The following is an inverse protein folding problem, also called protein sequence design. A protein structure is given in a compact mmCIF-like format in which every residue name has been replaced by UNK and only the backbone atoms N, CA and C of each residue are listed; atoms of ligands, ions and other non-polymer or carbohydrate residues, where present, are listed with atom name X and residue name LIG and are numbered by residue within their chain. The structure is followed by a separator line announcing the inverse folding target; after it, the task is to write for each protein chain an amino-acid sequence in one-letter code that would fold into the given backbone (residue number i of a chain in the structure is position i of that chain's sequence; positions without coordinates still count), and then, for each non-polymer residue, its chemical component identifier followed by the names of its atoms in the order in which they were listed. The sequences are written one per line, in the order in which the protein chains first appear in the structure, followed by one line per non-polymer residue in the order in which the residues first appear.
data_IF_861354085519
#
_entry.id   IF_861354085519
#
_cell.length_a   1.000
_cell.length_b   1.000
_cell.length_c   1.000
_cell.angle_alpha   90.00
_cell.angle_beta   90.00
_cell.angle_gamma   90.00
#
_symmetry.space_group_name_H-M   'P 1'
#
loop_
_entity.id
_entity.type
_entity.pdbx_description
1 polymer ?
#
# COMPACT_ATOMS: atom_id res chain seq x y z
N UNK A 1 5.14 -27.25 -3.03
CA UNK A 1 4.24 -26.35 -1.86
C UNK A 1 2.77 -26.20 -2.41
N UNK A 2 1.70 -26.37 -1.50
CA UNK A 2 0.19 -26.01 -1.95
C UNK A 2 0.36 -24.49 -2.28
N UNK A 3 -0.39 -24.12 -3.50
CA UNK A 3 -0.49 -22.89 -3.99
C UNK A 3 -1.73 -22.66 -3.20
N UNK A 4 -1.99 -21.73 -2.32
CA UNK A 4 -3.28 -21.41 -1.34
C UNK A 4 -3.63 -20.84 -2.59
N UNK A 5 -5.18 -21.17 -2.50
CA UNK A 5 -6.42 -20.59 -3.45
C UNK A 5 -5.88 -18.92 -3.15
N UNK A 6 -5.83 -18.38 -4.14
CA UNK A 6 -6.05 -16.56 -4.44
C UNK A 6 -7.75 -16.02 -4.02
N UNK A 7 -7.49 -15.56 -3.00
CA UNK A 7 -8.83 -14.83 -2.14
C UNK A 7 -9.39 -14.24 -3.32
N UNK A 8 -10.49 -13.88 -4.01
CA UNK A 8 -10.91 -12.84 -5.12
C UNK A 8 -11.36 -11.66 -4.60
N UNK A 9 -10.34 -10.99 -4.10
CA UNK A 9 -10.60 -9.70 -3.52
C UNK A 9 -11.84 -8.91 -4.11
N UNK A 10 -13.24 -9.09 -3.61
CA UNK A 10 -14.09 -8.05 -4.09
C UNK A 10 -13.37 -6.94 -3.96
N UNK A 11 -13.45 -5.66 -4.98
CA UNK A 11 -13.42 -4.12 -4.88
C UNK A 11 -14.54 -3.66 -4.42
N UNK A 12 -15.24 -3.87 -3.05
CA UNK A 12 -16.10 -3.23 -2.98
C UNK A 12 -15.60 -2.00 -2.34
N UNK A 13 -16.83 -0.63 -2.18
CA UNK A 13 -16.12 0.68 -1.28
C UNK A 13 -15.68 0.13 0.59
N UNK A 14 -16.44 -0.95 0.79
CA UNK A 14 -15.75 -1.03 1.86
C UNK A 14 -14.43 -1.31 2.48
N UNK A 15 -14.20 -2.42 1.29
CA UNK A 15 -12.85 -3.19 1.20
C UNK A 15 -11.66 -1.89 1.27
N UNK A 16 -12.37 -0.87 -0.14
CA UNK A 16 -11.23 -0.36 -0.11
C UNK A 16 -10.85 0.89 0.75
N UNK A 17 -12.50 1.07 1.63
CA UNK A 17 -11.82 1.97 3.03
C UNK A 17 -11.17 1.04 4.23
N UNK A 18 -11.62 -0.13 4.14
CA UNK A 18 -11.13 -0.65 5.11
C UNK A 18 -9.25 -0.81 4.99
N UNK A 19 -9.10 -0.94 3.44
CA UNK A 19 -7.10 -0.62 3.20
C UNK A 19 -6.64 0.32 2.88
N UNK A 20 -7.41 1.70 3.00
CA UNK A 20 -6.73 2.69 2.76
C UNK A 20 -6.30 3.05 3.86
N UNK A 21 -7.40 2.66 5.21
CA UNK A 21 -7.46 3.59 6.46
C UNK A 21 -8.52 4.33 6.93
N UNK A 22 -8.57 4.63 8.65
CA UNK A 22 -10.04 4.73 9.26
C UNK A 22 -10.16 6.53 8.83
N UNK A 23 -8.88 7.10 8.64
CA UNK A 23 -8.61 8.27 8.29
C UNK A 23 -9.98 8.70 6.43
N UNK A 24 -9.85 7.51 6.17
CA UNK A 24 -10.36 8.35 4.71
C UNK A 24 -11.81 7.76 4.49
N UNK A 25 -12.23 9.32 4.19
CA UNK A 25 -13.75 9.60 4.11
C UNK A 25 -14.43 8.39 2.63
N UNK A 26 -16.13 7.96 3.06
CA UNK A 26 -16.32 7.39 1.49
C UNK A 26 -16.32 8.32 0.41
N UNK A 27 -16.50 9.71 0.70
CA UNK A 27 -16.13 10.49 -0.43
C UNK A 27 -14.82 10.56 -1.20
N UNK A 28 -13.69 10.57 -0.35
CA UNK A 28 -12.54 10.29 -0.76
C UNK A 28 -12.74 8.81 -1.66
N UNK A 29 -13.06 7.74 -1.11
CA UNK A 29 -12.84 6.68 -2.06
C UNK A 29 -13.79 6.79 -2.84
N UNK A 30 -14.89 7.62 -3.14
CA UNK A 30 -15.55 7.16 -4.80
C UNK A 30 -14.97 8.35 -5.49
N UNK A 31 -14.31 9.45 -5.00
CA UNK A 31 -13.14 10.22 -6.12
C UNK A 31 -12.38 9.72 -6.48
N UNK A 32 -11.43 8.93 -5.49
CA UNK A 32 -10.11 7.95 -5.90
C UNK A 32 -11.30 7.09 -7.02
N UNK A 33 -12.27 6.57 -6.62
CA UNK A 33 -12.43 5.79 -7.87
C UNK A 33 -13.17 6.04 -9.36
N UNK A 34 -13.32 6.97 -9.16
CA UNK A 34 -14.01 7.94 -10.48
C UNK A 34 -12.77 8.55 -10.69
N UNK A 35 -11.53 9.33 -10.26
CA UNK A 35 -10.01 9.14 -10.79
C UNK A 35 -9.75 8.19 -11.72
N UNK A 36 -9.69 7.07 -10.90
CA UNK A 36 -9.21 5.54 -11.84
C UNK A 36 -9.71 5.54 -12.88
N UNK A 37 -11.45 5.21 -12.79
CA UNK A 37 -12.24 5.30 -14.14
C UNK A 37 -11.81 6.19 -15.35
N UNK A 38 -11.14 7.88 -15.00
CA UNK A 38 -10.74 8.70 -15.86
C UNK A 38 -9.71 8.14 -16.17
N UNK A 39 -8.94 7.98 -15.94
CA UNK A 39 -7.20 7.70 -15.92
C UNK A 39 -7.54 6.61 -16.86
N UNK A 40 -7.98 5.07 -16.67
CA UNK A 40 -8.61 4.11 -17.06
C UNK A 40 -8.48 4.08 -18.50
N UNK A 41 -9.44 5.02 -18.53
CA UNK A 41 -10.02 5.67 -19.94
C UNK A 41 -8.97 6.28 -21.08
N UNK A 42 -8.28 6.75 -20.02
CA UNK A 42 -7.34 8.17 -20.99
C UNK A 42 -6.40 7.19 -21.40
N UNK A 43 -5.73 6.15 -20.86
CA UNK A 43 -4.73 5.26 -21.51
C UNK A 43 -4.96 3.96 -21.62
N UNK A 44 -5.55 3.53 -21.12
CA UNK A 44 -6.09 2.22 -22.17
C UNK A 44 -7.17 2.30 -23.33
N UNK A 45 -6.39 0.93 -24.47
CA UNK A 45 -7.24 1.05 -25.15
C UNK A 45 -8.32 -0.03 -25.36
N UNK A 46 -9.39 0.23 -25.08
CA UNK A 46 -10.34 -0.99 -24.88
C UNK A 46 -10.59 -1.86 -25.85
N UNK A 47 -9.88 -2.16 -27.40
CA UNK A 47 -10.23 -2.95 -28.39
C UNK A 47 -9.50 -3.95 -28.21
N UNK A 48 -7.77 -3.66 -27.36
CA UNK A 48 -6.87 -4.76 -27.02
C UNK A 48 -6.58 -5.59 -26.32
N UNK A 49 -6.43 -6.88 -25.65
CA UNK A 49 -6.35 -7.13 -24.73
C UNK A 49 -5.76 -6.79 -23.65
N UNK A 50 -6.44 -6.29 -21.84
CA UNK A 50 -5.28 -5.86 -21.06
C UNK A 50 -3.98 -6.44 -20.78
N UNK A 51 -3.43 -7.62 -21.13
CA UNK A 51 -2.44 -8.19 -20.98
C UNK A 51 -1.39 -7.76 -22.23
N UNK A 52 -1.70 -7.24 -23.24
CA UNK A 52 -0.93 -6.66 -24.34
C UNK A 52 -0.63 -5.32 -24.36
N UNK A 53 -1.33 -4.52 -23.28
CA UNK A 53 -0.88 -2.78 -22.65
C UNK A 53 -0.12 -3.24 -21.41
N UNK A 54 1.26 -3.93 -21.35
CA UNK A 54 1.83 -2.82 -19.95
C UNK A 54 2.08 -1.83 -19.91
N UNK A 55 2.71 -1.40 -21.09
CA UNK A 55 2.54 0.35 -21.04
C UNK A 55 1.80 1.26 -20.45
N UNK A 56 0.62 1.17 -21.16
CA UNK A 56 -0.49 2.08 -20.71
C UNK A 56 -0.89 1.53 -19.24
N UNK A 57 -0.51 0.71 -18.71
CA UNK A 57 -1.05 0.22 -17.57
C UNK A 57 0.07 0.91 -16.25
N UNK A 58 1.53 1.37 -16.73
CA UNK A 58 2.48 1.61 -16.43
C UNK A 58 1.94 3.56 -16.56
N UNK A 59 1.39 3.95 -17.48
CA UNK A 59 1.00 5.54 -17.56
C UNK A 59 0.31 5.10 -17.00
N UNK A 60 -1.76 4.95 -16.40
CA UNK A 60 -2.32 4.45 -15.96
C UNK A 60 -1.44 4.77 -13.96
N UNK A 61 -0.45 3.90 -13.30
CA UNK A 61 -0.23 4.01 -12.42
C UNK A 61 1.19 5.34 -11.93
N UNK A 62 1.57 5.57 -12.93
CA UNK A 62 2.35 7.31 -12.80
C UNK A 62 1.29 8.31 -12.62
N UNK A 63 0.07 8.33 -13.21
CA UNK A 63 -0.77 9.47 -13.31
C UNK A 63 -1.27 9.26 -12.02
N UNK A 64 -1.70 8.13 -11.60
CA UNK A 64 -2.60 8.01 -10.49
C UNK A 64 -2.13 8.32 -9.38
N UNK A 65 -0.54 7.58 -8.90
CA UNK A 65 0.67 8.04 -7.89
C UNK A 65 0.65 9.21 -7.61
N UNK A 66 1.15 10.12 -8.91
CA UNK A 66 1.46 11.67 -8.82
C UNK A 66 0.03 12.48 -8.56
N UNK A 67 -1.08 12.23 -8.43
CA UNK A 67 -1.66 12.84 -7.90
C UNK A 67 -2.78 12.62 -6.81
N UNK A 68 -2.09 11.63 -5.87
CA UNK A 68 -1.91 10.89 -4.30
C UNK A 68 -1.06 10.71 -3.98
N UNK A 69 0.13 11.25 -3.88
CA UNK A 69 1.09 11.23 -3.32
C UNK A 69 1.28 10.77 -1.70
N UNK A 70 0.58 11.00 -0.91
CA UNK A 70 0.07 11.00 0.24
C UNK A 70 -0.46 9.83 0.66
N UNK A 71 -1.05 8.96 -0.01
CA UNK A 71 -1.49 7.53 -0.52
C UNK A 71 -0.73 6.54 -0.30
N UNK A 72 0.79 6.68 -0.87
CA UNK A 72 1.49 5.84 -1.15
C UNK A 72 2.70 6.45 -0.50
N UNK A 73 3.08 6.97 -0.11
CA UNK A 73 4.34 7.91 0.67
C UNK A 73 4.59 7.08 1.83
N UNK A 74 3.46 7.20 2.83
CA UNK A 74 2.96 7.08 4.46
C UNK A 74 2.86 6.27 4.87
N UNK A 75 2.71 5.33 4.42
CA UNK A 75 1.86 3.92 4.43
C UNK A 75 2.89 2.45 4.57
N UNK A 76 3.12 2.09 5.19
CA UNK A 76 3.42 0.40 5.38
C UNK A 76 2.31 -0.60 4.36
N UNK A 77 0.81 -0.22 3.99
CA UNK A 77 0.56 -0.87 3.01
C UNK A 77 0.36 -0.41 1.86
N UNK A 78 1.60 0.76 1.60
CA UNK A 78 1.50 1.38 -0.03
C UNK A 78 1.75 -0.17 -1.05
N UNK A 79 2.16 -1.34 -1.24
CA UNK A 79 1.92 -2.66 -1.85
C UNK A 79 0.52 -3.10 -2.42
N UNK A 80 -0.06 -3.23 -1.10
CA UNK A 80 -1.62 -3.37 -0.83
C UNK A 80 -2.59 -2.28 -1.79
N UNK A 81 -2.20 -1.25 -1.36
CA UNK A 81 -2.85 -0.15 -1.90
C UNK A 81 -2.56 0.11 -3.79
N UNK A 82 -1.63 0.16 -3.89
CA UNK A 82 -1.34 -0.23 -5.68
C UNK A 82 -2.16 -1.47 -6.04
N UNK A 83 -1.46 -2.91 -5.23
CA UNK A 83 -2.72 -4.10 -6.12
C UNK A 83 -4.11 -3.56 -6.12
N UNK A 84 -4.69 -3.32 -5.00
CA UNK A 84 -5.88 -2.67 -5.53
C UNK A 84 -6.32 -1.84 -6.22
N UNK A 85 -5.54 -0.52 -6.86
CA UNK A 85 -5.33 0.06 -7.67
C UNK A 85 -5.82 -0.50 -9.00
N UNK A 86 -4.92 -1.58 -9.24
CA UNK A 86 -4.57 -2.01 -10.18
C UNK A 86 -5.91 -3.40 -10.38
N UNK A 87 -6.09 -3.67 -9.02
CA UNK A 87 -7.44 -4.92 -9.17
C UNK A 87 -9.03 -4.06 -10.01
N UNK A 88 -8.77 -2.51 -9.40
CA UNK A 88 -9.51 -1.61 -9.38
C UNK A 88 -9.98 -1.50 -11.33
N UNK A 89 -8.58 -0.99 -11.88
CA UNK A 89 -8.22 -0.80 -13.30
C UNK A 89 -8.96 -1.74 -14.03
N UNK A 90 -7.83 -3.10 -13.87
CA UNK A 90 -8.80 -4.02 -14.71
C UNK A 90 -10.40 -4.16 -14.69
N UNK A 91 -10.51 -4.21 -13.17
CA UNK A 91 -12.18 -4.25 -13.17
C UNK A 91 -13.10 -3.05 -14.26
N UNK A 92 -12.59 -1.97 -14.42
CA UNK A 92 -13.42 -0.95 -15.51
C UNK A 92 -12.57 -0.93 -16.59
N UNK A 93 -11.48 -1.95 -16.98
CA UNK A 93 -11.11 -2.14 -18.18
C UNK A 93 -12.39 -3.27 -18.90
N UNK A 94 -12.44 -4.37 -17.98
CA UNK A 94 -13.54 -5.58 -18.28
C UNK A 94 -14.55 -5.39 -18.47
N UNK A 95 -15.23 -4.26 -17.66
CA UNK A 95 -16.54 -3.72 -17.57
C UNK A 95 -16.78 -3.02 -18.93
N UNK A 96 -15.90 -2.15 -19.20
CA UNK A 96 -16.32 -0.68 -20.30
C UNK A 96 -15.89 -1.57 -21.91
N UNK A 97 -15.20 -2.80 -21.41
CA UNK A 97 -14.94 -3.57 -22.99
C UNK A 97 -16.18 -4.86 -23.48
N UNK A 98 -16.83 -5.07 -21.70
CA UNK A 98 -18.22 -5.38 -22.07
C UNK A 98 -18.85 -4.28 -22.89
N UNK A 99 -19.03 -3.69 -22.17
CA UNK A 99 -20.23 -2.41 -22.72
C UNK A 99 -20.20 -2.64 -24.58
N UNK A 100 -18.99 -2.33 -24.69
CA UNK A 100 -18.40 -1.37 -26.12
C UNK A 100 -18.78 -3.38 -26.93
N UNK A 101 -18.38 -4.14 -26.77
CA UNK A 101 -19.00 -5.33 -27.31
C UNK A 101 -20.50 -5.50 -27.76
N UNK A 102 -21.14 -5.08 -26.61
CA UNK A 102 -22.15 -5.15 -26.92
C UNK A 102 -23.24 -4.09 -27.53
N UNK A 103 -22.22 -3.07 -27.50
CA UNK A 103 -23.20 -1.84 -28.21
C UNK A 103 -22.89 -2.21 -29.74
N UNK A 104 -21.58 -2.44 -29.95
CA UNK A 104 -21.27 -3.32 -31.75
C UNK A 104 -22.70 -4.34 -32.07
N UNK A 105 -22.88 -5.28 -31.07
CA UNK A 105 -23.59 -6.21 -31.33
C UNK A 105 -25.28 -5.89 -32.04
N UNK A 106 -25.55 -4.25 -31.18
CA UNK A 106 -26.91 -3.26 -31.78
C UNK A 106 -26.51 -3.01 -33.26
N UNK A 107 -26.05 -2.88 -33.82
CA UNK A 107 -26.17 -1.96 -35.06
C UNK A 107 -26.21 -2.37 -36.06
N UNK A 108 -25.71 -4.16 -35.84
CA UNK A 108 -25.87 -5.17 -37.01
C UNK A 108 -27.38 -5.49 -37.29
N UNK A 109 -28.10 -5.20 -36.18
CA UNK A 109 -29.72 -5.82 -36.15
C UNK A 109 -30.52 -4.55 -37.23
N UNK A 110 -30.09 -3.58 -36.78
CA UNK A 110 -30.94 -2.48 -37.24
C UNK A 110 -30.67 -2.25 -38.66
N UNK A 111 -30.18 -2.66 -39.46
CA UNK A 111 -29.67 -2.56 -41.25
C UNK A 111 -31.14 -3.30 -41.88
N UNK A 112 -31.98 -4.41 -41.55
CA UNK A 112 -32.69 -4.98 -41.80
C UNK A 112 -34.04 -4.86 -42.23
N UNK A 113 -34.26 -3.76 -42.47
CA UNK A 113 -35.57 -3.45 -42.51
C UNK A 113 -35.89 -2.62 -44.47
N UNK A 114 -35.76 -3.08 -45.46
CA UNK A 114 -36.40 -2.41 -46.46
C UNK A 114 -36.62 -3.99 -46.96
N UNK A 115 -37.84 -4.55 -46.91
CA UNK A 115 -38.62 -5.52 -47.97
C UNK A 115 -39.79 -4.52 -47.96
N UNK A 116 -40.04 -4.29 -49.04
CA UNK A 116 -41.58 -3.79 -49.55
C UNK A 116 -42.53 -4.76 -49.29
N UNK A 117 -43.45 -4.72 -49.12
CA UNK A 117 -44.99 -5.42 -49.52
C UNK A 117 -44.95 -6.85 -49.57
N UNK A 118 -46.26 -7.85 -48.57
CA UNK A 118 -46.74 -8.55 -49.13
C UNK A 118 -47.24 -9.03 -47.78
N UNK A 119 -48.67 -8.56 -47.49
CA UNK A 119 -50.40 -9.51 -46.80
C UNK A 119 -50.14 -9.79 -45.77
N UNK A 120 -50.59 -9.02 -45.55
CA UNK A 120 -52.15 -9.43 -44.27
C UNK A 120 -51.89 -10.60 -43.34
N UNK A 121 -51.31 -10.69 -42.46
CA UNK A 121 -51.61 -11.63 -41.26
C UNK A 121 -51.09 -11.15 -40.38
N UNK A 122 -52.49 -12.01 -39.17
CA UNK A 122 -53.33 -10.93 -37.79
C UNK A 122 -52.14 -11.41 -36.79
N UNK A 123 -52.17 -10.48 -35.69
CA UNK A 123 -50.88 -10.02 -34.80
C UNK A 123 -51.03 -11.64 -33.29
N UNK A 124 -49.77 -12.22 -33.36
CA UNK A 124 -49.72 -13.19 -32.53
C UNK A 124 -49.36 -12.83 -31.26
N UNK A 125 -50.14 -12.21 -30.25
CA UNK A 125 -49.79 -11.71 -29.16
C UNK A 125 -48.93 -12.56 -28.46
N UNK A 126 -47.56 -12.15 -28.20
CA UNK A 126 -46.30 -12.76 -27.50
C UNK A 126 -46.60 -12.05 -26.40
N UNK A 127 -46.83 -12.67 -25.17
CA UNK A 127 -46.83 -12.32 -23.83
C UNK A 127 -45.24 -12.30 -23.97
N UNK A 128 -44.99 -11.07 -23.15
CA UNK A 128 -43.41 -11.02 -22.50
C UNK A 128 -43.48 -11.77 -21.47
N UNK A 129 -43.20 -13.25 -21.18
CA UNK A 129 -43.02 -14.07 -20.51
C UNK A 129 -41.43 -13.24 -20.06
N UNK A 130 -41.85 -12.70 -18.44
CA UNK A 130 -40.22 -12.14 -17.93
C UNK A 130 -39.80 -13.69 -17.49
N UNK A 131 -38.39 -14.63 -17.90
CA UNK A 131 -37.64 -15.69 -17.55
C UNK A 131 -36.69 -15.06 -16.68
N UNK A 132 -37.19 -15.20 -15.29
CA UNK A 132 -36.64 -15.25 -14.07
C UNK A 132 -36.02 -16.65 -13.50
N UNK A 133 -35.41 -17.08 -14.59
CA UNK A 133 -34.40 -18.42 -14.18
C UNK A 133 -33.36 -17.52 -12.86
N UNK A 134 -33.87 -17.85 -11.73
CA UNK A 134 -32.77 -18.34 -10.66
C UNK A 134 -32.63 -19.01 -10.60
N UNK A 135 -31.69 -19.92 -11.33
CA UNK A 135 -30.91 -21.10 -10.88
C UNK A 135 -29.65 -21.09 -10.35
N UNK A 136 -30.38 -21.11 -8.79
CA UNK A 136 -29.21 -21.03 -8.39
C UNK A 136 -28.35 -22.39 -7.79
N UNK A 137 -27.64 -22.86 -8.51
CA UNK A 137 -27.16 -24.45 -8.54
C UNK A 137 -25.58 -23.99 -7.04
N UNK A 138 -26.36 -24.08 -6.07
CA UNK A 138 -25.52 -24.61 -4.70
C UNK A 138 -25.16 -25.77 -5.16
N UNK A 139 -23.18 -25.69 -5.29
CA UNK A 139 -22.74 -27.30 -4.88
C UNK A 139 -22.69 -28.33 -3.51
N UNK A 140 -22.55 -29.24 -3.76
CA UNK A 140 -23.19 -30.19 -2.62
C UNK A 140 -22.01 -29.41 -1.51
N UNK A 141 -22.53 -29.56 -0.14
CA UNK A 141 -21.64 -29.69 1.12
C UNK A 141 -20.96 -31.14 1.18
N UNK A 142 -19.56 -30.62 0.75
CA UNK A 142 -18.35 -31.89 0.99
C UNK A 142 -17.98 -31.83 2.55
N UNK A 143 -18.48 -33.13 3.33
CA UNK A 143 -18.04 -33.53 4.16
C UNK A 143 -16.84 -32.70 4.84
N UNK A 144 -16.42 -32.19 6.26
CA UNK A 144 -15.34 -32.10 6.75
C UNK A 144 -14.05 -33.30 7.03
N UNK A 145 -13.31 -34.24 7.05
CA UNK A 145 -12.56 -34.80 7.44
C UNK A 145 -12.12 -34.52 9.03
N UNK A 146 -12.78 -34.89 9.80
CA UNK A 146 -12.25 -35.13 11.17
C UNK A 146 -10.91 -36.08 11.55
N UNK A 147 -9.96 -35.82 11.30
CA UNK A 147 -8.53 -36.23 11.30
C UNK A 147 -7.75 -35.22 12.68
N UNK A 148 -7.46 -36.29 13.29
CA UNK A 148 -6.54 -36.02 14.48
C UNK A 148 -5.80 -35.17 15.36
N UNK A 149 -5.99 -35.15 16.67
CA UNK A 149 -5.21 -34.82 17.55
C UNK A 149 -3.63 -34.98 17.21
N UNK A 150 -2.93 -34.40 16.85
CA UNK A 150 -1.08 -34.77 16.88
C UNK A 150 -0.87 -34.32 18.32
N UNK A 151 -0.08 -35.34 19.20
CA UNK A 151 0.88 -35.41 20.42
C UNK A 151 1.66 -34.22 20.48
N UNK A 152 1.71 -33.55 21.41
CA UNK A 152 2.89 -32.22 21.60
C UNK A 152 3.84 -33.29 21.90
N UNK A 153 5.30 -32.79 21.61
CA UNK A 153 6.04 -33.61 21.92
C UNK A 153 6.78 -32.69 23.00
N UNK A 154 6.59 -33.03 24.05
CA UNK A 154 7.43 -32.75 25.52
C UNK A 154 8.70 -33.68 25.26
N UNK A 155 9.93 -33.02 24.75
CA UNK A 155 11.05 -33.10 25.58
C UNK A 155 12.14 -32.15 25.78
N UNK A 156 12.62 -32.29 26.72
CA UNK A 156 13.97 -31.75 27.23
C UNK A 156 15.35 -31.41 27.15
N UNK A 157 16.03 -30.38 27.25
CA UNK A 157 17.52 -30.84 26.83
C UNK A 157 18.11 -29.45 27.96
N UNK A 158 18.19 -29.67 29.03
CA UNK A 158 19.09 -28.77 30.04
C UNK A 158 20.61 -28.83 29.51
N UNK A 159 21.06 -27.92 29.00
CA UNK A 159 22.73 -27.73 28.36
C UNK A 159 23.21 -27.43 29.91
N UNK A 160 24.50 -28.12 30.37
CA UNK A 160 25.10 -27.71 31.41
C UNK A 160 26.13 -26.47 31.52
N UNK A 161 26.27 -25.80 32.13
CA UNK A 161 26.79 -24.40 32.22
C UNK A 161 28.08 -25.25 32.58
N UNK A 162 28.67 -24.72 31.52
CA UNK A 162 30.61 -24.78 31.53
C UNK A 162 31.06 -23.22 31.79
N UNK A 163 31.31 -23.47 33.12
CA UNK A 163 32.00 -22.37 33.64
C UNK A 163 33.14 -22.15 33.19
N UNK A 164 33.42 -21.09 31.99
CA UNK A 164 34.90 -21.15 31.59
C UNK A 164 35.37 -19.77 32.60
N UNK A 165 36.54 -19.89 32.58
CA UNK A 165 37.24 -18.74 33.31
C UNK A 165 36.95 -17.51 32.26
N UNK A 166 36.65 -16.37 33.04
CA UNK A 166 36.52 -14.92 32.47
C UNK A 166 38.14 -14.37 32.41
N UNK A 167 38.44 -14.82 30.95
CA UNK A 167 39.60 -13.80 30.80
C UNK A 167 39.16 -12.88 30.62
N UNK A 168 39.71 -11.58 30.94
CA UNK A 168 39.89 -10.23 30.89
C UNK A 168 40.99 -10.21 29.97
N UNK A 169 39.57 -10.13 28.59
CA UNK A 169 40.47 -9.69 27.03
C UNK A 169 40.23 -8.42 27.40
N UNK A 170 41.52 -7.24 27.56
CA UNK A 170 41.34 -6.21 27.23
C UNK A 170 40.88 -5.77 25.99
N UNK A 171 39.69 -4.91 25.72
CA UNK A 171 39.29 -4.18 24.74
C UNK A 171 40.32 -4.17 23.56
N UNK A 172 40.56 -4.60 22.39
CA UNK A 172 41.30 -4.60 21.52
C UNK A 172 40.82 -2.60 20.83
N UNK A 173 42.14 -1.51 21.39
CA UNK A 173 41.80 -0.08 21.30
C UNK A 173 41.36 0.08 19.52
N UNK A 174 40.46 -0.07 19.47
CA UNK A 174 39.86 0.85 17.86
C UNK A 174 40.28 1.72 17.64
N UNK A 175 40.90 2.03 17.46
CA UNK A 175 42.23 3.55 17.01
C UNK A 175 41.20 3.83 15.85
N UNK A 176 40.10 3.28 15.49
CA UNK A 176 39.47 3.98 14.38
C UNK A 176 37.86 5.01 15.18
N UNK A 177 37.87 5.41 15.77
CA UNK A 177 37.26 6.13 16.40
C UNK A 177 37.32 7.61 14.91
N UNK A 178 36.31 7.72 14.16
CA UNK A 178 36.21 8.68 13.36
C UNK A 178 36.34 10.07 13.73
N UNK A 179 37.64 11.14 13.15
CA UNK A 179 37.61 12.32 13.98
C UNK A 179 36.59 12.88 13.90
N UNK A 180 35.60 13.24 14.81
CA UNK A 180 34.40 13.81 14.72
C UNK A 180 34.69 15.51 14.77
N UNK A 181 34.65 15.91 13.73
CA UNK A 181 34.40 17.41 13.67
C UNK A 181 33.52 18.33 14.91
N UNK A 182 33.94 19.16 14.98
CA UNK A 182 33.57 19.74 16.54
C UNK A 182 32.17 20.45 15.99
N UNK A 183 31.68 20.83 15.24
CA UNK A 183 30.36 20.95 14.29
C UNK A 183 29.28 19.18 14.58
N UNK A 184 29.88 18.00 14.60
CA UNK A 184 29.58 16.99 14.83
C UNK A 184 29.05 16.29 15.73
N UNK A 185 29.86 17.03 17.20
CA UNK A 185 29.88 16.82 18.25
C UNK A 185 28.60 17.45 18.70
N UNK A 186 27.86 18.58 18.22
CA UNK A 186 26.56 18.86 18.84
C UNK A 186 25.55 18.38 18.23
N UNK A 187 25.47 17.05 17.16
CA UNK A 187 23.90 16.53 16.55
C UNK A 187 24.33 15.29 17.73
N UNK A 188 25.84 14.63 18.13
CA UNK A 188 25.97 13.50 18.93
C UNK A 188 25.39 13.81 20.16
N UNK A 189 25.51 15.27 21.10
CA UNK A 189 25.38 15.26 22.38
C UNK A 189 23.44 15.67 22.14
N UNK A 190 22.82 16.22 21.03
CA UNK A 190 21.10 16.03 20.90
C UNK A 190 21.48 15.37 21.21
N UNK A 191 21.28 13.60 19.99
CA UNK A 191 20.89 12.51 20.47
C UNK A 191 20.94 12.11 21.57
N UNK A 192 22.21 11.87 22.76
CA UNK A 192 22.91 11.22 23.36
C UNK A 192 21.63 11.97 24.66
N UNK A 193 21.08 13.48 24.51
CA UNK A 193 20.21 14.07 25.42
C UNK A 193 19.09 13.45 25.20
N UNK A 194 18.79 12.52 24.05
CA UNK A 194 17.09 12.02 24.15
C UNK A 194 17.12 11.11 25.38
N UNK A 195 15.70 10.73 25.68
CA UNK A 195 15.30 9.21 25.79
C UNK A 195 14.32 8.78 25.50
N UNK A 196 14.72 7.20 25.41
CA UNK A 196 15.92 6.76 25.27
C UNK A 196 17.19 7.70 23.91
N UNK A 197 18.31 7.52 24.96
CA UNK A 197 19.84 7.99 24.07
C UNK A 197 19.94 7.13 22.60
N UNK A 198 19.69 8.31 21.46
CA UNK A 198 19.31 8.22 20.15
C UNK A 198 20.96 8.29 19.42
N UNK A 199 21.91 7.99 19.62
CA UNK A 199 22.97 7.97 19.36
C UNK A 199 23.54 7.43 18.31
N UNK A 200 22.88 6.32 17.70
CA UNK A 200 23.11 4.86 17.20
C UNK A 200 22.16 5.47 15.86
N UNK A 201 21.42 6.62 16.11
CA UNK A 201 21.53 7.55 14.33
C UNK A 201 21.84 8.50 13.89
N UNK A 202 23.30 8.48 14.69
CA UNK A 202 24.28 10.07 14.71
C UNK A 202 24.60 9.80 12.77
N UNK A 203 24.63 8.53 12.05
CA UNK A 203 25.21 8.20 11.33
C UNK A 203 24.18 8.54 9.85
N UNK A 204 22.83 8.54 10.31
CA UNK A 204 22.12 9.02 9.00
C UNK A 204 21.70 10.61 9.08
N UNK A 205 21.73 11.19 10.44
CA UNK A 205 22.05 12.41 10.36
C UNK A 205 23.09 13.27 9.78
N UNK A 206 24.29 12.39 9.73
CA UNK A 206 25.65 13.00 8.66
C UNK A 206 25.31 12.73 7.32
N UNK A 207 24.50 11.41 7.33
CA UNK A 207 24.38 11.02 5.72
C UNK A 207 23.33 11.87 4.94
N UNK A 208 22.48 12.84 5.61
CA UNK A 208 21.26 13.72 5.60
C UNK A 208 21.84 14.86 5.25
N UNK A 209 23.53 15.54 6.01
CA UNK A 209 24.22 16.91 5.65
C UNK A 209 23.48 17.41 7.36
N UNK A 210 23.48 17.04 8.26
CA UNK A 210 23.00 17.23 10.03
C UNK A 210 24.41 17.67 10.39
N UNK A 211 24.81 18.39 10.00
CA UNK A 211 26.08 18.56 10.64
C UNK A 211 26.42 19.50 11.51
N UNK A 212 25.50 20.24 12.27
CA UNK A 212 25.47 21.42 13.37
C UNK A 212 24.14 21.83 13.89
N UNK A 213 24.60 22.67 14.92
CA UNK A 213 23.04 22.73 16.14
C UNK A 213 22.39 23.46 15.14
N UNK A 214 23.04 24.51 13.89
CA UNK A 214 22.00 25.44 12.97
C UNK A 214 20.68 24.79 12.28
N UNK A 215 21.46 23.48 12.08
CA UNK A 215 20.53 22.91 11.02
C UNK A 215 19.25 21.89 12.36
N UNK A 216 19.81 21.73 13.16
CA UNK A 216 18.93 20.92 14.08
C UNK A 216 17.37 22.36 14.74
N UNK A 217 18.37 23.29 15.15
CA UNK A 217 17.63 24.66 15.62
C UNK A 217 16.97 25.20 14.10
N UNK A 218 16.89 25.08 12.56
CA UNK A 218 16.36 25.03 12.08
C UNK A 218 14.89 24.41 11.14
N UNK A 219 15.52 22.77 11.93
CA UNK A 219 14.46 21.63 12.31
C UNK A 219 13.11 21.72 13.11
N UNK A 220 13.70 22.90 14.21
CA UNK A 220 12.63 22.79 15.27
C UNK A 220 11.75 24.41 15.02
N UNK A 221 12.22 24.78 13.70
CA UNK A 221 10.98 25.80 13.45
C UNK A 221 10.11 25.09 12.25
N UNK A 222 10.20 23.94 11.97
CA UNK A 222 9.19 23.25 10.79
C UNK A 222 7.79 23.26 11.65
N UNK A 223 7.15 22.90 10.76
CA UNK A 223 5.17 22.26 10.99
C UNK A 223 6.07 20.89 11.40
N UNK A 224 4.97 20.35 12.12
CA UNK A 224 5.34 18.78 12.88
C UNK A 224 5.27 17.79 11.61
N UNK A 225 4.33 18.22 10.61
CA UNK A 225 4.55 17.38 9.57
C UNK A 225 5.59 16.98 8.60
N UNK A 226 6.38 18.04 8.63
CA UNK A 226 7.52 18.45 7.90
C UNK A 226 8.63 17.57 8.76
N UNK A 227 8.88 18.22 10.19
CA UNK A 227 9.86 17.27 10.75
C UNK A 227 9.57 15.48 10.57
N UNK A 228 8.53 15.10 10.53
CA UNK A 228 8.36 13.73 10.68
C UNK A 228 8.45 13.41 9.23
N UNK A 229 8.40 13.74 8.18
CA UNK A 229 8.68 13.56 6.77
C UNK A 229 10.43 13.71 6.73
N UNK A 230 10.66 14.29 7.31
CA UNK A 230 12.35 14.62 7.49
C UNK A 230 12.57 12.87 8.18
N UNK A 231 11.94 13.10 9.16
CA UNK A 231 12.61 11.70 10.08
C UNK A 231 12.30 10.60 9.35
N UNK A 232 11.17 10.50 8.48
CA UNK A 232 11.36 9.31 7.50
C UNK A 232 12.13 8.98 6.54
N UNK A 233 13.05 10.42 6.02
CA UNK A 233 13.41 10.36 5.00
C UNK A 233 15.02 10.17 5.63
N UNK A 234 15.05 10.29 6.71
CA UNK A 234 16.90 9.99 6.83
C UNK A 234 16.87 9.00 7.67
N UNK A 235 15.49 7.50 8.11
CA UNK A 235 16.37 6.04 8.13
C UNK A 235 15.87 5.38 7.59
N UNK A 236 14.66 5.64 6.56
CA UNK A 236 13.67 5.10 5.68
C UNK A 236 12.90 3.83 6.72
N UNK A 237 12.87 2.87 6.68
CA UNK A 237 12.15 1.77 7.30
C UNK A 237 13.32 1.62 8.86
N UNK A 238 14.30 2.00 9.41
CA UNK A 238 15.08 2.07 10.09
C UNK A 238 14.09 2.67 11.70
N UNK A 239 13.47 4.00 11.15
CA UNK A 239 12.71 4.61 11.90
C UNK A 239 11.28 3.81 12.74
N UNK A 240 11.02 3.80 14.08
CA UNK A 240 9.81 3.17 14.14
C UNK A 240 9.01 4.48 14.52
N UNK A 241 7.89 4.26 14.53
CA UNK A 241 7.06 5.30 15.11
C UNK A 241 7.12 6.15 16.16
N UNK A 242 7.63 5.23 17.03
CA UNK A 242 8.15 5.43 18.25
C UNK A 242 9.44 6.47 18.82
N UNK A 243 10.53 6.00 17.78
CA UNK A 243 11.45 6.88 17.61
C UNK A 243 11.52 8.26 16.75
N UNK A 244 10.41 8.19 15.72
CA UNK A 244 9.91 9.47 15.48
C UNK A 244 9.11 10.26 16.33
N UNK A 245 8.55 10.12 17.29
CA UNK A 245 8.00 10.35 18.36
C UNK A 245 8.84 11.42 19.29
N UNK A 246 10.04 10.80 20.11
CA UNK A 246 11.14 10.79 20.92
C UNK A 246 11.37 12.12 20.13
N UNK A 247 11.93 11.72 19.03
CA UNK A 247 13.03 13.24 18.00
C UNK A 247 11.95 14.00 18.09
N UNK A 248 10.93 14.24 17.66
CA UNK A 248 9.80 15.23 17.34
C UNK A 248 9.81 15.87 18.81
N UNK A 249 9.32 15.90 19.74
CA UNK A 249 9.40 16.05 20.99
C UNK A 249 10.90 16.66 21.85
N UNK A 250 11.78 15.72 21.27
CA UNK A 250 13.42 16.50 21.94
C UNK A 250 13.62 17.40 20.78
N UNK A 251 13.39 17.95 19.77
CA UNK A 251 13.37 18.83 18.53
C UNK A 251 12.85 20.05 19.42
N UNK A 252 11.36 19.83 19.75
CA UNK A 252 10.81 20.97 20.30
C UNK A 252 10.94 21.34 21.77
N UNK A 253 11.66 20.54 22.42
CA UNK A 253 12.43 20.37 24.14
C UNK A 253 13.41 21.18 24.19
N UNK A 254 14.42 20.62 23.29
CA UNK A 254 16.05 21.01 23.42
C UNK A 254 16.65 22.09 23.34
N UNK A 255 15.25 23.35 22.59
CA UNK A 255 15.95 24.74 22.23
C UNK A 255 14.85 25.48 23.83
N UNK A 256 14.19 25.11 24.66
CA UNK A 256 13.06 26.03 25.44
C UNK A 256 13.70 25.70 26.46
N UNK A 257 15.35 25.07 26.65
CA UNK A 257 15.56 25.36 28.04
C UNK A 257 16.37 26.21 28.26
N UNK A 258 15.99 27.25 29.27
CA UNK A 258 16.92 28.56 28.70
C UNK A 258 18.28 28.37 29.55
N UNK A 259 19.50 28.72 28.75
CA UNK A 259 20.61 28.75 28.88
C UNK A 259 20.71 29.40 30.60
#
# INVERSE_FOLDING_TARGET
MPRTPKEKQSVTNENLQKSLGPDYTLALVRQWKDTLREIARKHLDFEKAYKEQPENMAKCEQEFWLLYPDLFLTSDNNDRRKALARAYVQKVFANDRWKSAKDSSRDDEEGGALTPDNELTPPKRRSRQSTQDNKSTNPPSSQRPVLRNRPQPTSPAMTPSASYPVRRRVPPSNANTPVFDKQTTQVAHFLETCTPPMAHFLPNFLAFGCKNEDFLQAVNSWPDDAVEAFLKSLGGSKFTGMDILVLKHHFRAYFEQPL
#
